data_IF_938816875744
#
_entry.id   IF_938816875744
#
_cell.length_a   1.000
_cell.length_b   1.000
_cell.length_c   1.000
_cell.angle_alpha   90.00
_cell.angle_beta   90.00
_cell.angle_gamma   90.00
#
_symmetry.space_group_name_H-M   'P 1'
#
loop_
_entity.id
_entity.type
_entity.pdbx_description
1 polymer ?
#
# COMPACT_ATOMS: atom_id res chain seq x y z
N UNK A 1 -3.02 -41.86 17.41
CA UNK A 1 -3.36 -40.97 18.09
C UNK A 1 -2.98 -39.26 17.67
N UNK A 2 -1.61 -39.26 16.81
CA UNK A 2 -0.93 -38.30 16.38
C UNK A 2 -1.83 -37.45 15.13
N UNK A 3 -1.64 -38.54 14.40
CA UNK A 3 -2.23 -38.06 12.75
C UNK A 3 -3.38 -37.27 12.61
N UNK A 4 -4.78 -37.98 13.53
CA UNK A 4 -6.23 -36.93 13.58
C UNK A 4 -5.65 -35.85 14.35
N UNK A 5 -4.78 -35.71 14.94
CA UNK A 5 -4.32 -34.07 15.80
C UNK A 5 -3.85 -33.05 14.64
N UNK A 6 -2.75 -33.62 13.96
CA UNK A 6 -2.14 -33.12 12.52
C UNK A 6 -3.58 -32.47 11.92
N UNK A 7 -3.87 -33.37 11.66
CA UNK A 7 -5.20 -33.38 10.66
C UNK A 7 -6.26 -32.19 10.98
N UNK A 8 -6.54 -32.22 12.34
CA UNK A 8 -7.60 -31.08 12.89
C UNK A 8 -6.70 -29.92 12.94
N UNK A 9 -5.37 -29.60 12.83
CA UNK A 9 -4.95 -28.77 12.91
C UNK A 9 -4.54 -28.03 11.81
N UNK A 10 -4.46 -28.74 10.26
CA UNK A 10 -4.59 -28.48 9.67
C UNK A 10 -5.61 -28.01 8.73
N UNK A 11 -6.63 -28.69 9.29
CA UNK A 11 -8.27 -28.26 8.91
C UNK A 11 -8.75 -26.59 9.33
N UNK A 12 -8.67 -26.81 10.82
CA UNK A 12 -8.51 -25.20 11.45
C UNK A 12 -7.73 -24.30 10.68
N UNK A 13 -6.24 -24.02 9.91
CA UNK A 13 -5.52 -23.67 9.59
C UNK A 13 -5.96 -23.16 7.86
N UNK A 14 -6.60 -24.56 7.21
CA UNK A 14 -7.65 -24.21 6.04
C UNK A 14 -9.06 -23.28 6.47
N UNK A 15 -9.63 -23.27 7.90
CA UNK A 15 -10.79 -22.76 7.78
C UNK A 15 -10.53 -20.84 7.88
N UNK A 16 -8.92 -21.00 8.70
CA UNK A 16 -8.55 -19.45 9.00
C UNK A 16 -8.15 -18.92 7.59
N UNK A 17 -7.89 -19.75 6.97
CA UNK A 17 -7.26 -18.79 5.63
C UNK A 17 -8.37 -18.39 4.62
N UNK A 18 -9.41 -18.79 4.83
CA UNK A 18 -10.73 -18.63 4.04
C UNK A 18 -11.24 -16.99 5.12
N UNK A 19 -11.04 -16.83 5.98
CA UNK A 19 -11.68 -16.06 7.28
C UNK A 19 -11.60 -14.81 7.06
N UNK A 20 -10.28 -14.25 6.44
CA UNK A 20 -9.73 -12.54 6.38
C UNK A 20 -11.36 -12.10 5.76
N UNK A 21 -12.05 -12.51 4.82
CA UNK A 21 -12.89 -12.28 3.80
C UNK A 21 -13.88 -12.72 4.06
N UNK A 22 -14.46 -12.99 5.20
CA UNK A 22 -15.99 -13.58 6.25
C UNK A 22 -16.21 -12.32 7.08
N UNK A 23 -15.27 -12.17 7.35
CA UNK A 23 -15.70 -10.40 8.35
C UNK A 23 -15.37 -8.64 7.60
N UNK A 24 -16.40 -8.39 7.53
CA UNK A 24 -15.88 -7.06 7.16
C UNK A 24 -15.35 -6.35 8.14
N UNK A 25 -14.32 -5.52 7.72
CA UNK A 25 -13.86 -4.06 8.41
C UNK A 25 -13.66 -3.77 9.79
N UNK A 26 -12.90 -4.85 10.39
CA UNK A 26 -12.11 -3.88 11.59
C UNK A 26 -10.45 -3.11 10.87
N UNK A 27 -10.36 -1.85 11.09
CA UNK A 27 -9.27 -0.86 10.74
C UNK A 27 -8.13 -1.91 11.73
N UNK A 28 -6.68 -2.39 11.16
CA UNK A 28 -5.81 -3.03 12.25
C UNK A 28 -5.58 -1.90 12.63
N UNK A 29 -5.02 -2.11 13.54
CA UNK A 29 -4.15 -1.27 14.78
C UNK A 29 -3.24 -0.45 14.06
N UNK A 30 -3.04 0.67 14.10
CA UNK A 30 -1.80 1.08 13.59
C UNK A 30 -0.54 0.69 13.97
N UNK A 31 0.20 0.52 13.67
CA UNK A 31 1.50 -0.40 13.97
C UNK A 31 2.68 -0.20 13.13
N UNK A 32 3.74 0.71 13.36
CA UNK A 32 5.24 0.77 12.37
C UNK A 32 5.57 -0.35 12.37
N UNK A 33 5.70 -1.42 13.71
CA UNK A 33 6.45 -2.70 13.58
C UNK A 33 6.06 -3.78 12.13
N UNK A 34 4.33 -3.60 11.96
CA UNK A 34 3.80 -4.57 11.81
C UNK A 34 3.84 -3.82 9.57
N UNK A 35 3.92 -2.82 9.56
CA UNK A 35 4.11 -1.99 8.77
C UNK A 35 5.28 -2.27 8.11
N UNK A 36 6.50 -2.15 8.89
CA UNK A 36 8.00 -2.48 8.28
C UNK A 36 8.21 -3.92 8.23
N UNK A 37 7.39 -4.85 8.26
CA UNK A 37 7.66 -6.59 8.25
C UNK A 37 6.60 -6.71 6.78
N UNK A 38 5.90 -5.75 6.63
CA UNK A 38 4.95 -6.39 6.05
C UNK A 38 5.48 -5.66 4.41
N UNK A 39 6.35 -4.46 4.31
CA UNK A 39 6.98 -4.10 3.25
C UNK A 39 8.36 -5.06 2.80
N UNK A 40 8.46 -6.47 3.43
CA UNK A 40 9.35 -7.16 3.33
C UNK A 40 8.56 -8.34 2.38
N UNK A 41 6.64 -8.46 1.94
CA UNK A 41 6.34 -8.92 1.52
C UNK A 41 7.20 -10.02 -0.02
N UNK A 42 7.60 -8.81 -0.93
CA UNK A 42 7.84 -9.16 -2.19
C UNK A 42 9.50 -10.20 -1.42
N UNK A 43 9.68 -10.56 -0.22
CA UNK A 43 10.97 -11.03 -0.14
C UNK A 43 10.12 -12.37 0.22
N UNK A 44 9.32 -12.29 1.14
CA UNK A 44 8.55 -13.43 2.09
C UNK A 44 7.79 -14.30 1.18
N UNK A 45 7.40 -13.71 -0.12
CA UNK A 45 6.49 -14.18 -1.07
C UNK A 45 7.39 -15.59 -1.99
N UNK A 46 8.68 -15.23 -2.30
CA UNK A 46 9.64 -16.09 -2.67
C UNK A 46 10.00 -17.82 -1.79
N UNK A 47 9.38 -17.43 -0.45
CA UNK A 47 9.63 -18.59 0.29
C UNK A 47 8.70 -19.89 -0.29
N UNK A 48 7.37 -19.52 -0.25
CA UNK A 48 6.42 -20.77 -0.44
C UNK A 48 6.82 -20.83 -2.16
N UNK A 49 7.25 -19.96 -2.95
CA UNK A 49 7.48 -20.37 -4.42
C UNK A 49 8.08 -21.43 -4.73
N UNK A 50 9.71 -21.23 -3.85
CA UNK A 50 11.00 -22.16 -3.82
C UNK A 50 10.41 -23.22 -3.19
N UNK A 51 9.73 -23.23 -2.20
CA UNK A 51 9.58 -24.43 -1.41
C UNK A 51 8.33 -25.58 -2.12
N UNK A 52 7.71 -24.61 -2.87
CA UNK A 52 6.39 -25.14 -3.92
C UNK A 52 7.54 -25.71 -5.34
N UNK A 53 8.40 -25.18 -5.71
CA UNK A 53 8.66 -25.99 -7.05
C UNK A 53 10.07 -26.91 -6.48
N UNK A 54 10.66 -26.89 -5.67
CA UNK A 54 10.96 -28.21 -5.09
C UNK A 54 10.10 -29.36 -4.53
N UNK A 55 9.37 -28.92 -4.05
CA UNK A 55 8.04 -30.25 -3.86
C UNK A 55 7.76 -30.27 -5.27
N UNK A 56 7.58 -29.84 -5.99
CA UNK A 56 7.45 -30.08 -7.63
C UNK A 56 8.33 -31.14 -7.81
N UNK A 57 8.88 -30.66 -7.90
CA UNK A 57 10.69 -31.56 -8.24
C UNK A 57 10.62 -33.34 -7.72
N UNK A 58 10.24 -33.34 -6.64
CA UNK A 58 10.32 -34.21 -5.74
C UNK A 58 8.87 -35.45 -6.15
N UNK A 59 7.73 -34.35 -6.71
CA UNK A 59 6.93 -35.83 -6.96
C UNK A 59 6.92 -35.79 -8.68
N UNK A 60 7.69 -35.35 -9.49
CA UNK A 60 8.00 -35.67 -10.45
C UNK A 60 9.28 -36.82 -10.50
N UNK A 61 10.21 -36.16 -9.96
CA UNK A 61 11.45 -37.87 -9.48
C UNK A 61 10.64 -39.21 -8.84
N UNK A 62 9.77 -38.71 -8.32
CA UNK A 62 8.64 -39.98 -7.73
C UNK A 62 7.67 -40.52 -8.73
N UNK A 63 7.05 -39.81 -10.01
CA UNK A 63 7.05 -40.35 -11.08
C UNK A 63 7.92 -41.19 -12.26
N UNK A 64 8.93 -40.69 -12.29
CA UNK A 64 10.25 -41.15 -12.32
C UNK A 64 11.12 -42.63 -11.90
N UNK A 65 10.04 -42.75 -11.12
CA UNK A 65 10.33 -43.67 -10.35
C UNK A 65 11.01 -43.91 -8.91
N UNK A 66 12.14 -43.06 -8.56
CA UNK A 66 12.73 -42.36 -7.38
C UNK A 66 11.99 -42.46 -6.02
N UNK A 67 12.78 -43.34 -5.37
CA UNK A 67 12.23 -43.32 -4.15
C UNK A 67 12.44 -42.18 -3.26
N UNK A 68 11.38 -41.28 -2.81
CA UNK A 68 11.18 -39.90 -2.05
C UNK A 68 10.86 -40.57 -0.49
N UNK A 69 11.22 -40.22 0.33
CA UNK A 69 10.87 -40.43 1.76
C UNK A 69 10.01 -39.57 2.02
N UNK A 70 8.82 -40.18 2.93
CA UNK A 70 7.71 -39.61 3.09
C UNK A 70 7.21 -38.58 4.13
N UNK A 71 8.04 -38.64 5.09
CA UNK A 71 9.08 -37.86 5.74
C UNK A 71 9.31 -36.39 5.51
N UNK A 72 10.18 -36.32 4.70
CA UNK A 72 10.51 -35.48 3.74
C UNK A 72 9.60 -34.52 2.83
N UNK A 73 9.11 -35.47 2.41
CA UNK A 73 7.61 -35.06 1.64
C UNK A 73 6.71 -33.99 2.93
N UNK A 74 6.26 -34.57 3.71
CA UNK A 74 5.18 -33.93 4.73
C UNK A 74 5.91 -32.54 5.33
N UNK A 75 7.17 -32.86 5.51
CA UNK A 75 8.08 -31.54 6.02
C UNK A 75 7.90 -30.21 5.33
N UNK A 76 7.91 -30.48 3.95
CA UNK A 76 7.84 -29.58 2.60
C UNK A 76 6.82 -28.93 2.55
N UNK A 77 5.49 -30.09 2.49
CA UNK A 77 3.85 -29.45 2.82
C UNK A 77 3.59 -28.68 3.78
N UNK A 78 4.42 -28.79 4.71
CA UNK A 78 4.14 -28.40 5.90
C UNK A 78 4.87 -26.84 5.68
N UNK A 79 6.25 -26.52 5.03
CA UNK A 79 6.82 -25.85 5.20
C UNK A 79 5.98 -24.85 3.74
N UNK A 80 5.93 -25.64 3.30
CA UNK A 80 4.67 -24.39 1.96
C UNK A 80 3.15 -23.75 2.45
N UNK A 81 2.64 -24.64 3.61
CA UNK A 81 1.58 -24.46 4.33
C UNK A 81 1.98 -22.80 5.44
N UNK A 82 2.89 -23.00 5.82
CA UNK A 82 3.47 -22.30 7.19
C UNK A 82 4.10 -20.61 6.10
N UNK A 83 4.72 -20.85 5.33
CA UNK A 83 5.62 -19.48 4.28
C UNK A 83 4.01 -19.44 3.63
N UNK A 84 3.26 -20.00 3.32
CA UNK A 84 2.40 -19.43 2.36
C UNK A 84 1.38 -18.62 3.42
N UNK A 85 1.27 -19.05 4.55
CA UNK A 85 0.46 -18.44 5.66
C UNK A 85 1.09 -16.83 5.82
N UNK A 86 2.62 -16.85 6.34
CA UNK A 86 3.32 -15.80 6.31
C UNK A 86 3.46 -14.64 5.05
N UNK A 87 3.29 -15.30 4.10
CA UNK A 87 3.54 -14.17 2.82
C UNK A 87 1.99 -13.91 2.18
N UNK A 88 0.61 -14.45 2.93
CA UNK A 88 -0.49 -13.73 2.73
C UNK A 88 -0.48 -12.95 4.24
N UNK A 89 -0.35 -13.15 5.36
CA UNK A 89 -0.32 -12.33 6.63
C UNK A 89 0.41 -11.10 6.54
N UNK A 90 1.75 -10.68 5.60
CA UNK A 90 2.44 -9.61 4.98
C UNK A 90 1.58 -8.94 3.74
N UNK A 91 1.26 -10.00 3.11
CA UNK A 91 0.45 -9.18 2.07
C UNK A 91 -0.61 -8.77 2.36
N UNK A 92 -1.61 -8.99 2.66
CA UNK A 92 -3.31 -8.93 3.55
C UNK A 92 -2.29 -6.86 4.47
N UNK A 93 -1.54 -7.32 5.10
CA UNK A 93 -1.21 -5.80 6.01
C UNK A 93 -0.43 -4.95 5.14
N UNK A 94 0.24 -4.95 4.27
CA UNK A 94 0.86 -4.32 3.04
C UNK A 94 -0.59 -3.81 2.34
N UNK A 95 -1.63 -4.18 1.36
CA UNK A 95 -2.60 -4.52 1.14
C UNK A 95 -3.72 -3.17 1.16
N UNK A 96 -3.62 -3.33 2.97
CA UNK A 96 -4.19 -2.09 3.74
C UNK A 96 -3.74 -0.65 4.07
N UNK A 97 -2.20 -0.12 3.47
CA UNK A 97 -1.64 0.48 3.10
C UNK A 97 -1.80 1.26 2.03
N UNK A 98 -2.73 1.07 1.09
CA UNK A 98 -3.51 1.71 -0.16
C UNK A 98 -2.05 1.72 -1.34
N UNK A 99 -2.41 2.49 -2.00
CA UNK A 99 -1.76 2.54 -3.63
C UNK A 99 -1.85 1.53 -4.58
N UNK A 100 -3.06 0.63 -4.16
CA UNK A 100 -3.19 -0.04 -5.40
C UNK A 100 -4.42 -0.35 -5.78
N UNK A 101 -4.99 -0.88 -7.19
CA UNK A 101 -6.28 -0.39 -7.79
C UNK A 101 -7.03 -1.40 -7.01
N UNK A 102 -8.35 -1.27 -6.33
CA UNK A 102 -8.57 -2.07 -5.28
C UNK A 102 -9.00 -3.48 -6.10
N UNK A 103 -9.70 -3.90 -7.45
CA UNK A 103 -9.93 -4.86 -8.17
C UNK A 103 -8.53 -5.76 -8.32
N UNK A 104 -7.65 -5.38 -8.52
CA UNK A 104 -6.44 -6.01 -8.97
C UNK A 104 -5.83 -6.37 -7.82
N UNK A 105 -6.01 -5.63 -6.64
CA UNK A 105 -5.58 -6.16 -4.91
C UNK A 105 -6.35 -7.07 -4.68
N UNK A 106 -7.67 -6.95 -4.40
CA UNK A 106 -8.67 -8.06 -4.70
C UNK A 106 -8.50 -9.51 -5.26
N UNK A 107 -8.33 -9.33 -6.04
CA UNK A 107 -8.05 -10.55 -7.27
C UNK A 107 -6.68 -10.91 -6.59
N UNK A 108 -5.61 -10.33 -6.59
CA UNK A 108 -4.89 -10.89 -5.74
C UNK A 108 -4.63 -11.76 -4.77
N UNK A 109 -5.35 -10.95 -3.52
CA UNK A 109 -5.86 -11.58 -2.65
C UNK A 109 -6.65 -12.68 -2.34
N UNK A 110 -7.57 -13.06 -3.32
CA UNK A 110 -8.05 -13.76 -2.88
C UNK A 110 -7.23 -15.25 -3.80
N UNK A 111 -6.55 -14.59 -4.48
CA UNK A 111 -5.60 -16.09 -5.47
C UNK A 111 -4.52 -16.62 -4.26
N UNK A 112 -4.36 -15.38 -3.65
CA UNK A 112 -3.06 -15.83 -2.33
C UNK A 112 -3.98 -16.51 -1.32
N UNK A 113 -4.95 -16.20 -0.82
CA UNK A 113 -5.84 -17.13 0.31
C UNK A 113 -6.56 -18.57 -0.41
N UNK A 114 -6.65 -18.37 -1.86
CA UNK A 114 -6.94 -20.01 -1.93
C UNK A 114 -5.78 -20.82 -2.07
N UNK A 115 -4.43 -20.37 -2.55
CA UNK A 115 -3.22 -20.94 -2.36
C UNK A 115 -2.98 -21.54 -1.19
N UNK A 116 -3.00 -20.14 -0.07
CA UNK A 116 -3.08 -20.71 1.34
C UNK A 116 -4.00 -21.81 1.28
N UNK A 117 -5.34 -21.93 1.33
CA UNK A 117 -6.17 -22.89 2.29
C UNK A 117 -5.99 -24.14 1.38
N UNK A 118 -5.55 -24.18 -0.10
CA UNK A 118 -5.34 -25.63 -0.92
C UNK A 118 -3.85 -26.04 -0.30
N UNK A 119 -3.40 -25.25 0.44
CA UNK A 119 -2.17 -25.92 0.99
C UNK A 119 -2.30 -26.37 2.15
N UNK A 120 -3.25 -25.76 3.17
CA UNK A 120 -3.33 -26.94 4.07
C UNK A 120 -4.26 -27.61 4.55
N UNK A 121 -5.51 -27.70 3.38
CA UNK A 121 -6.22 -28.74 2.57
C UNK A 121 -5.68 -29.90 2.82
N UNK A 122 -4.75 -30.05 1.30
CA UNK A 122 -3.46 -30.42 0.87
C UNK A 122 -2.61 -31.32 2.06
N UNK A 123 -2.34 -30.48 3.16
CA UNK A 123 -1.57 -31.32 4.46
C UNK A 123 -2.18 -31.85 4.75
N UNK A 124 -3.51 -31.59 5.46
CA UNK A 124 -4.60 -32.19 5.99
C UNK A 124 -4.94 -33.27 5.45
N UNK A 125 -4.92 -33.38 4.31
CA UNK A 125 -5.64 -34.46 3.85
C UNK A 125 -4.62 -35.62 2.98
N UNK A 126 -3.01 -35.42 3.20
CA UNK A 126 -1.89 -36.19 3.24
C UNK A 126 -1.37 -36.56 4.24
N UNK A 127 -1.84 -36.20 5.58
CA UNK A 127 -1.76 -36.81 6.57
C UNK A 127 -2.55 -37.88 7.07
N UNK A 128 -3.85 -38.05 6.44
CA UNK A 128 -4.84 -39.18 6.31
C UNK A 128 -4.70 -40.41 5.29
N UNK A 129 -4.70 -39.59 4.07
CA UNK A 129 -4.36 -40.87 3.07
C UNK A 129 -3.21 -39.97 2.19
N UNK A 130 -2.25 -41.17 2.33
CA UNK A 130 -0.84 -41.20 1.23
C UNK A 130 -1.68 -41.75 -0.44
N UNK A 131 -2.26 -40.88 -0.88
CA UNK A 131 -2.55 -41.38 -2.56
C UNK A 131 -1.76 -40.12 -3.32
N UNK A 132 -1.27 -40.45 -4.66
CA UNK A 132 -0.66 -39.93 -5.52
C UNK A 132 -0.87 -39.04 -6.48
N UNK A 133 -2.48 -39.59 -6.50
CA UNK A 133 -3.45 -38.91 -7.12
C UNK A 133 -3.81 -37.61 -6.56
N UNK A 134 -3.84 -37.62 -5.40
CA UNK A 134 -4.33 -36.56 -4.52
C UNK A 134 -3.35 -35.03 -4.53
N UNK A 135 -2.37 -35.81 -4.14
CA UNK A 135 -0.69 -34.72 -3.86
C UNK A 135 -0.53 -34.32 -5.80
N UNK A 136 -0.74 -35.00 -6.92
CA UNK A 136 -0.57 -34.01 -8.03
C UNK A 136 -1.69 -33.51 -8.67
N UNK A 137 -2.79 -33.98 -8.01
CA UNK A 137 -3.85 -32.67 -8.09
C UNK A 137 -3.65 -31.69 -7.34
N UNK A 138 -3.79 -31.58 -5.99
CA UNK A 138 -3.40 -30.58 -5.32
C UNK A 138 -2.15 -29.70 -5.31
N UNK A 139 -1.07 -30.54 -6.25
CA UNK A 139 -0.21 -29.55 -6.77
C UNK A 139 -0.50 -28.66 -7.95
N UNK A 140 -1.39 -29.61 -8.99
CA UNK A 140 -2.41 -28.33 -10.33
C UNK A 140 -3.27 -27.49 -9.63
N UNK A 141 -3.82 -27.65 -8.86
CA UNK A 141 -4.62 -26.60 -7.93
C UNK A 141 -3.82 -25.50 -7.54
N UNK A 142 -2.66 -25.85 -7.07
CA UNK A 142 -2.29 -24.43 -6.18
C UNK A 142 -1.22 -23.49 -7.45
N UNK A 143 -0.62 -24.57 -8.31
CA UNK A 143 -0.01 -23.58 -9.66
C UNK A 143 -1.06 -22.85 -10.03
N UNK A 144 -2.13 -23.87 -10.58
CA UNK A 144 -3.50 -22.64 -10.78
C UNK A 144 -3.50 -21.18 -10.23
N UNK A 145 -4.07 -21.23 -8.81
CA UNK A 145 -3.95 -20.39 -7.79
C UNK A 145 -2.47 -19.43 -8.19
N UNK A 146 -1.57 -19.85 -8.09
CA UNK A 146 0.29 -18.88 -8.03
C UNK A 146 -0.03 -17.92 -9.49
N UNK A 147 -0.71 -18.79 -10.52
CA UNK A 147 -0.70 -18.21 -11.98
C UNK A 147 -1.25 -16.98 -11.43
N UNK A 148 -2.99 -17.11 -11.31
CA UNK A 148 -3.94 -16.36 -11.50
C UNK A 148 -3.64 -15.39 -10.53
N UNK A 149 -2.85 -15.73 -9.00
CA UNK A 149 -1.94 -14.48 -8.40
C UNK A 149 -0.83 -14.01 -8.90
N UNK A 150 0.17 -14.25 -9.51
CA UNK A 150 1.18 -13.90 -10.58
C UNK A 150 0.55 -12.68 -11.69
N UNK A 151 -0.24 -13.01 -12.28
CA UNK A 151 -1.05 -11.73 -13.41
C UNK A 151 -1.10 -10.41 -12.45
N UNK A 152 -2.21 -10.49 -11.51
CA UNK A 152 -2.00 -8.98 -10.66
C UNK A 152 -1.42 -8.68 -10.45
N UNK A 153 0.12 -9.21 -9.46
CA UNK A 153 0.82 -9.36 -8.50
C UNK A 153 1.97 -8.56 -9.64
N UNK A 154 2.15 -9.16 -10.98
CA UNK A 154 3.16 -8.43 -11.39
C UNK A 154 2.99 -7.13 -12.38
N UNK A 155 1.15 -7.47 -12.58
CA UNK A 155 0.45 -5.56 -12.99
C UNK A 155 1.01 -4.39 -11.32
N UNK A 156 0.45 -5.31 -10.39
CA UNK A 156 1.31 -3.92 -9.27
C UNK A 156 2.79 -3.48 -8.99
N UNK A 157 3.20 -4.51 -9.40
CA UNK A 157 4.74 -3.66 -9.62
C UNK A 157 5.61 -3.38 -10.70
N UNK A 158 4.94 -3.76 -11.46
CA UNK A 158 6.12 -3.59 -13.04
C UNK A 158 4.66 -2.76 -13.75
N UNK A 159 3.62 -2.53 -13.57
CA UNK A 159 2.33 -2.15 -14.35
C UNK A 159 1.85 -2.74 -15.01
N UNK A 160 1.10 -2.13 -16.23
CA UNK A 160 0.76 -3.71 -17.91
C UNK A 160 2.27 -3.45 -18.69
N UNK A 161 2.98 -4.31 -18.94
CA UNK A 161 3.87 -4.60 -20.17
C UNK A 161 3.18 -4.01 -21.29
N UNK A 162 1.95 -4.42 -21.87
CA UNK A 162 1.68 -4.20 -22.90
C UNK A 162 1.71 -2.32 -23.70
N UNK A 163 1.27 -1.69 -22.40
CA UNK A 163 1.72 -0.26 -21.94
C UNK A 163 2.86 0.57 -22.89
N UNK A 164 3.68 -0.37 -22.84
CA UNK A 164 5.40 -0.41 -22.73
C UNK A 164 5.73 -0.90 -24.26
N UNK A 165 4.64 -1.19 -24.93
CA UNK A 165 5.45 -2.33 -25.92
C UNK A 165 5.20 -1.76 -27.50
N UNK A 166 6.48 -1.69 -28.59
CA UNK A 166 6.87 -0.86 -29.31
C UNK A 166 5.28 -0.79 -30.83
N UNK A 167 4.51 -1.58 -30.71
CA UNK A 167 3.52 -1.50 -30.78
C UNK A 167 1.87 -0.62 -30.88
N UNK A 168 2.22 -0.99 -29.60
CA UNK A 168 1.15 -0.10 -28.70
C UNK A 168 1.76 2.13 -28.59
N UNK A 169 0.78 2.11 -29.60
CA UNK A 169 1.55 3.27 -29.58
C UNK A 169 1.00 4.09 -28.57
N UNK A 170 2.19 4.97 -28.00
CA UNK A 170 2.32 5.65 -26.79
C UNK A 170 0.96 6.43 -27.09
N UNK A 171 -0.34 6.14 -26.60
CA UNK A 171 -1.45 7.22 -26.28
C UNK A 171 -0.88 7.95 -25.61
N UNK A 172 -0.99 9.44 -25.60
CA UNK A 172 -0.75 10.51 -24.82
C UNK A 172 -1.49 10.42 -23.77
N UNK A 173 -1.09 10.73 -22.45
CA UNK A 173 -1.72 10.13 -21.13
C UNK A 173 -2.80 10.89 -20.76
N UNK A 174 -3.62 11.30 -21.88
CA UNK A 174 -4.89 12.44 -22.14
C UNK A 174 -5.97 11.35 -21.78
N UNK A 175 -6.45 9.95 -21.91
CA UNK A 175 -7.21 9.14 -22.30
C UNK A 175 -7.42 8.35 -21.04
N UNK A 176 -6.49 7.87 -19.84
CA UNK A 176 -6.89 6.91 -18.96
C UNK A 176 -7.26 7.85 -17.99
N UNK A 177 -7.38 8.84 -17.55
CA UNK A 177 -7.07 9.85 -16.46
C UNK A 177 -8.38 10.62 -15.95
N UNK A 178 -9.48 10.87 -17.21
CA UNK A 178 -10.66 11.94 -16.50
C UNK A 178 -11.53 11.21 -15.83
N UNK A 179 -11.53 10.18 -15.27
CA UNK A 179 -11.82 10.05 -13.94
C UNK A 179 -11.46 10.01 -13.00
N UNK A 180 -9.83 9.64 -12.73
CA UNK A 180 -8.78 8.96 -11.86
C UNK A 180 -7.57 10.34 -11.14
N UNK A 181 -7.77 11.57 -11.74
CA UNK A 181 -6.92 12.92 -11.74
C UNK A 181 -7.13 14.06 -10.79
N UNK A 182 -8.15 13.79 -9.99
CA UNK A 182 -8.81 15.27 -9.55
C UNK A 182 -7.97 15.15 -8.10
N UNK A 183 -7.10 15.94 -8.44
CA UNK A 183 -6.45 16.19 -6.59
C UNK A 183 -7.15 17.34 -5.89
N UNK A 184 -7.56 16.92 -4.77
CA UNK A 184 -8.35 18.31 -3.84
C UNK A 184 -6.48 19.04 -3.64
N UNK A 185 -6.42 19.93 -3.85
CA UNK A 185 -5.24 20.94 -3.59
C UNK A 185 -5.01 20.88 -1.63
N UNK A 186 -6.43 21.39 -1.17
CA UNK A 186 -6.50 21.74 0.64
C UNK A 186 -5.49 20.13 1.06
N UNK A 187 -6.63 19.34 0.47
CA UNK A 187 -6.48 17.67 1.69
C UNK A 187 -5.28 17.06 1.06
N UNK A 188 -4.83 17.05 -0.16
CA UNK A 188 -3.94 15.87 -0.82
C UNK A 188 -2.04 16.68 -0.85
N UNK A 189 -2.34 18.18 -0.54
CA UNK A 189 -1.09 18.70 -0.62
C UNK A 189 -0.85 19.44 0.45
N UNK A 190 -1.26 20.66 0.67
CA UNK A 190 -1.26 21.13 1.48
C UNK A 190 -1.69 21.23 2.89
N UNK A 191 -2.45 20.65 3.48
CA UNK A 191 -2.27 20.11 4.88
C UNK A 191 -1.52 18.60 4.96
N UNK A 192 -0.76 17.66 4.45
CA UNK A 192 -0.22 17.05 4.97
C UNK A 192 1.29 18.23 5.28
N UNK A 193 1.81 18.84 4.51
CA UNK A 193 2.92 20.51 4.57
C UNK A 193 2.68 20.99 5.73
N UNK A 194 0.92 21.12 6.40
CA UNK A 194 0.77 22.00 7.45
C UNK A 194 0.54 20.71 8.95
N UNK A 195 0.40 19.46 8.33
CA UNK A 195 0.76 18.57 9.33
C UNK A 195 2.24 18.50 10.03
N UNK A 196 3.03 18.21 9.04
CA UNK A 196 4.26 18.01 9.21
C UNK A 196 5.36 19.18 9.65
N UNK A 197 5.06 20.60 9.87
CA UNK A 197 5.99 21.32 9.72
C UNK A 197 5.16 22.69 10.15
N UNK A 198 3.68 22.57 10.94
CA UNK A 198 2.97 23.67 11.31
C UNK A 198 2.08 23.16 12.66
N UNK A 199 1.56 22.58 12.44
CA UNK A 199 0.70 21.92 13.51
C UNK A 199 1.33 22.09 15.22
N UNK A 200 2.37 21.70 14.72
CA UNK A 200 3.21 21.34 16.21
C UNK A 200 3.52 22.20 17.00
N UNK A 201 3.66 23.96 16.40
CA UNK A 201 3.48 25.10 17.17
C UNK A 201 1.98 26.21 16.89
N UNK A 202 1.54 25.71 15.79
CA UNK A 202 -0.07 26.10 15.55
C UNK A 202 -1.12 25.03 15.77
N UNK A 203 -1.52 24.62 16.27
CA UNK A 203 -2.12 22.90 16.79
C UNK A 203 -2.88 23.08 17.92
N UNK A 204 -3.96 22.36 18.15
CA UNK A 204 -4.44 22.45 19.01
C UNK A 204 -4.15 22.51 20.80
N UNK A 205 -3.24 21.85 21.00
CA UNK A 205 -2.01 21.92 21.95
C UNK A 205 -1.12 23.47 22.16
N UNK A 206 -1.02 23.66 21.47
CA UNK A 206 -0.32 24.94 21.08
C UNK A 206 -0.49 25.93 20.44
N UNK A 207 -1.08 27.29 20.58
CA UNK A 207 -1.57 27.82 19.81
C UNK A 207 -0.64 29.16 19.35
N UNK A 208 0.75 28.79 19.03
CA UNK A 208 1.30 30.82 18.88
C UNK A 208 0.90 31.61 17.91
N UNK A 209 0.69 32.94 18.44
CA UNK A 209 0.31 33.80 17.82
C UNK A 209 -1.77 34.06 17.72
N UNK A 210 -1.50 33.09 18.61
CA UNK A 210 -3.20 32.45 18.13
C UNK A 210 -3.52 31.76 17.03
N UNK A 211 -3.11 31.44 16.08
CA UNK A 211 -2.87 31.11 15.46
C UNK A 211 -3.31 29.27 15.40
N UNK A 212 -4.13 28.89 14.35
CA UNK A 212 -4.29 27.53 14.51
C UNK A 212 -4.95 26.86 13.22
N UNK A 213 -3.68 25.97 12.62
CA UNK A 213 -3.69 25.53 11.50
C UNK A 213 -3.85 24.03 11.08
N UNK A 214 -4.75 23.70 12.05
CA UNK A 214 -5.05 21.69 12.12
C UNK A 214 -6.01 21.85 11.81
N UNK A 215 -7.35 22.50 11.42
CA UNK A 215 -7.85 22.59 10.53
C UNK A 215 -8.72 24.06 9.87
N UNK A 216 -8.94 23.54 8.53
CA UNK A 216 -9.91 24.54 7.31
C UNK A 216 -10.33 26.04 8.08
N UNK A 217 -11.51 25.58 8.82
CA UNK A 217 -11.91 26.93 9.51
C UNK A 217 -11.01 27.71 10.04
N UNK A 218 -10.24 26.81 10.97
CA UNK A 218 -9.35 27.80 11.88
C UNK A 218 -8.26 28.53 10.91
N UNK A 219 -7.47 27.58 10.04
CA UNK A 219 -6.60 28.26 9.35
C UNK A 219 -7.71 29.48 8.65
N UNK A 220 -8.68 29.87 8.08
CA UNK A 220 -9.25 30.81 7.69
C UNK A 220 -9.77 31.69 8.61
N UNK A 221 -9.96 31.48 10.16
CA UNK A 221 -10.36 31.94 11.22
C UNK A 221 -8.95 33.20 11.51
N UNK A 222 -7.86 32.53 11.12
CA UNK A 222 -6.43 33.58 11.49
C UNK A 222 -6.01 33.69 12.82
N UNK A 223 -5.28 34.51 13.06
CA UNK A 223 -4.59 34.54 14.75
C UNK A 223 -4.44 36.02 15.04
N UNK A 224 -3.52 36.27 16.26
CA UNK A 224 -3.59 37.88 16.65
C UNK A 224 -3.20 38.89 15.47
N UNK A 225 -2.50 38.70 14.39
CA UNK A 225 -2.39 39.65 13.35
C UNK A 225 -3.35 39.76 12.14
N UNK A 226 -4.38 38.77 12.40
CA UNK A 226 -5.52 38.65 11.28
C UNK A 226 -5.59 37.48 10.56
N UNK A 227 -6.12 37.40 9.48
CA UNK A 227 -6.01 36.47 8.48
C UNK A 227 -4.58 36.04 8.66
N UNK A 228 -4.49 34.54 7.97
CA UNK A 228 -3.54 34.76 8.04
C UNK A 228 -3.38 34.18 6.23
N UNK A 229 -4.23 33.50 5.95
CA UNK A 229 -4.48 33.38 4.40
C UNK A 229 -5.56 34.20 3.93
N UNK A 230 -5.29 35.12 2.92
CA UNK A 230 -6.62 35.55 1.83
C UNK A 230 -6.66 34.84 0.70
N UNK A 231 -7.75 34.11 0.50
CA UNK A 231 -8.24 33.44 -0.66
C UNK A 231 -7.62 34.53 -1.89
N UNK A 232 -7.41 33.56 -2.62
CA UNK A 232 -7.20 34.52 -3.96
C UNK A 232 -5.93 35.72 -4.63
N UNK A 233 -5.41 35.64 -2.97
CA UNK A 233 -4.25 36.64 -2.89
C UNK A 233 -3.18 36.10 -1.74
N UNK A 234 -2.11 35.68 -2.95
CA UNK A 234 -0.54 35.26 -1.75
C UNK A 234 -0.10 36.70 -1.63
N UNK A 235 0.30 38.25 -2.16
CA UNK A 235 0.53 38.81 -1.72
C UNK A 235 0.34 39.42 -0.37
N UNK A 236 -1.03 39.52 -0.12
CA UNK A 236 -1.76 40.08 0.81
C UNK A 236 -2.04 38.53 2.27
N UNK A 237 -1.15 37.68 1.51
CA UNK A 237 -1.32 36.44 2.66
C UNK A 237 0.12 36.63 3.43
N UNK A 238 -0.20 36.83 5.27
CA UNK A 238 0.72 36.16 6.36
C UNK A 238 1.48 35.30 6.03
N UNK A 239 0.30 34.27 5.81
CA UNK A 239 1.04 32.79 5.81
C UNK A 239 2.66 32.83 4.72
N UNK A 240 2.15 33.56 3.68
CA UNK A 240 3.46 33.36 2.66
C UNK A 240 4.53 34.20 2.75
N UNK A 241 4.47 35.25 3.37
CA UNK A 241 4.73 36.86 4.01
C UNK A 241 6.28 35.94 4.82
N UNK A 242 5.54 34.98 5.88
CA UNK A 242 6.39 34.82 6.77
C UNK A 242 7.72 33.16 6.68
N UNK A 243 6.85 32.53 5.28
CA UNK A 243 7.66 31.67 4.67
C UNK A 243 8.61 31.91 3.78
N UNK A 244 8.40 33.51 3.56
CA UNK A 244 9.78 33.55 2.44
C UNK A 244 10.65 34.62 2.93
N UNK A 245 10.35 34.83 4.44
CA UNK A 245 11.61 35.63 5.00
C UNK A 245 13.17 35.00 5.25
N UNK A 246 14.24 35.88 5.07
CA UNK A 246 15.64 34.95 5.32
C UNK A 246 15.20 33.94 6.40
N UNK A 247 16.42 32.87 5.81
CA UNK A 247 16.71 31.84 6.88
C UNK A 247 17.26 32.37 8.02
N UNK A 248 17.65 33.69 8.34
CA UNK A 248 18.00 34.67 9.53
C UNK A 248 17.10 35.60 10.31
N UNK A 249 15.78 35.31 9.84
CA UNK A 249 14.90 35.80 10.44
C UNK A 249 14.34 35.58 11.50
N UNK A 250 14.20 36.29 12.83
CA UNK A 250 13.41 35.29 13.48
C UNK A 250 12.15 35.29 13.73
N UNK A 251 11.22 35.78 12.75
CA UNK A 251 9.65 35.84 12.51
C UNK A 251 9.84 34.80 11.59
N UNK A 252 10.48 34.27 10.57
CA UNK A 252 10.45 33.21 9.85
C UNK A 252 9.99 31.81 10.12
N UNK A 253 8.99 31.57 9.42
CA UNK A 253 7.93 30.33 9.82
C UNK A 253 8.75 29.47 8.80
N UNK A 254 8.95 27.77 9.29
CA UNK A 254 8.96 27.70 10.43
C UNK A 254 10.12 28.00 11.16
N UNK A 255 10.36 27.85 12.34
CA UNK A 255 11.93 28.24 13.30
C UNK A 255 13.03 27.33 12.96
N UNK A 256 14.11 27.87 13.18
CA UNK A 256 15.31 27.86 12.44
C UNK A 256 15.54 26.17 12.57
N UNK A 257 14.85 25.90 13.98
CA UNK A 257 14.91 24.40 14.71
C UNK A 257 14.31 23.67 14.30
N UNK A 258 13.42 23.93 13.49
CA UNK A 258 11.93 22.69 12.88
C UNK A 258 12.27 22.46 11.53
N UNK A 259 11.95 21.33 10.97
CA UNK A 259 11.84 20.95 9.34
C UNK A 259 11.13 22.38 8.43
N UNK A 260 12.02 22.99 7.82
CA UNK A 260 12.13 23.61 6.96
C UNK A 260 11.16 23.37 5.80
N UNK A 261 10.11 24.48 4.93
CA UNK A 261 10.03 23.89 3.99
C UNK A 261 10.66 24.38 2.48
N UNK A 262 10.72 23.20 2.09
CA UNK A 262 11.26 23.12 0.76
C UNK A 262 10.54 24.72 -0.36
N UNK A 263 11.54 25.38 -1.39
CA UNK A 263 10.43 25.70 -2.32
C UNK A 263 9.51 25.13 -2.91
N UNK A 264 9.09 24.18 -3.52
CA UNK A 264 7.99 23.10 -3.83
C UNK A 264 6.79 23.57 -3.28
N UNK A 265 7.10 23.17 -1.64
CA UNK A 265 6.05 22.96 -0.91
C UNK A 265 4.77 24.78 -0.62
N UNK A 266 6.41 25.29 -0.17
CA UNK A 266 5.58 26.90 -0.54
C UNK A 266 4.86 27.40 -1.59
N UNK A 267 5.78 26.46 -2.67
CA UNK A 267 4.68 26.82 -4.37
C UNK A 267 3.21 26.24 -4.29
N UNK A 268 3.13 24.96 -3.51
CA UNK A 268 2.01 24.42 -3.75
C UNK A 268 1.08 25.12 -2.66
N UNK A 269 1.72 25.76 -1.17
CA UNK A 269 0.73 26.57 -0.81
C UNK A 269 0.10 27.76 -1.29
N UNK A 270 1.27 28.44 -2.28
CA UNK A 270 0.80 29.58 -3.05
C UNK A 270 -0.27 29.15 -3.60
N UNK A 271 0.11 28.25 -4.54
CA UNK A 271 -0.92 27.27 -5.46
C UNK A 271 -2.09 27.72 -4.75
N UNK A 272 -2.56 27.08 -3.93
CA UNK A 272 -3.94 26.70 -3.35
C UNK A 272 -4.48 28.16 -3.21
N UNK A 273 -3.88 28.93 -2.50
CA UNK A 273 -3.95 30.48 -2.01
C UNK A 273 -4.19 31.21 -3.61
N UNK A 274 -4.02 30.97 -4.56
CA UNK A 274 -3.71 31.86 -5.80
C UNK A 274 -5.51 31.44 -6.08
N UNK A 275 -5.60 30.22 -6.17
CA UNK A 275 -6.64 29.29 -6.50
C UNK A 275 -8.15 29.54 -5.80
N UNK A 276 -8.04 30.23 -4.76
CA UNK A 276 -9.35 31.18 -3.81
C UNK A 276 -9.48 29.67 -2.29
N UNK A 277 -8.16 29.31 -2.25
CA UNK A 277 -8.04 28.49 -0.51
C UNK A 277 -9.18 27.84 -0.02
N UNK A 278 -9.72 27.12 -1.20
CA UNK A 278 -11.20 26.22 -0.89
C UNK A 278 -10.72 25.00 -0.22
N UNK A 279 -11.63 24.35 0.28
CA UNK A 279 -11.09 23.19 0.80
C UNK A 279 -11.66 22.05 -0.17
N UNK A 280 -12.99 22.36 -0.86
CA UNK A 280 -13.50 21.62 -1.61
C UNK A 280 -13.18 21.82 -2.69
N UNK A 281 -11.98 22.63 -3.05
CA UNK A 281 -11.91 22.49 -4.56
C UNK A 281 -10.88 21.60 -5.20
N UNK A 282 -11.04 20.68 -6.17
CA UNK A 282 -11.03 19.72 -6.96
C UNK A 282 -10.27 20.47 -8.38
N UNK A 283 -8.92 20.01 -8.46
CA UNK A 283 -8.40 20.38 -9.84
C UNK A 283 -8.06 19.02 -10.79
N UNK A 284 -8.11 18.81 -11.59
CA UNK A 284 -7.64 17.93 -12.37
C UNK A 284 -5.78 18.02 -12.78
N UNK A 285 -5.33 17.14 -12.34
CA UNK A 285 -3.96 17.34 -12.52
C UNK A 285 -3.12 17.15 -13.62
N UNK A 286 -3.61 17.56 -14.77
CA UNK A 286 -3.51 17.90 -15.77
C UNK A 286 -3.25 19.50 -16.05
N UNK A 287 -3.88 19.99 -15.63
CA UNK A 287 -4.29 21.76 -15.39
C UNK A 287 -3.84 22.24 -14.25
N UNK A 288 -3.05 21.43 -13.43
CA UNK A 288 -2.11 22.47 -12.57
C UNK A 288 -0.90 23.03 -12.94
N UNK A 289 -0.10 24.16 -12.62
CA UNK A 289 0.83 24.62 -12.95
C UNK A 289 2.31 23.94 -12.87
N UNK A 290 3.08 24.32 -13.97
CA UNK A 290 4.01 23.04 -13.95
C UNK A 290 4.82 22.96 -13.08
N UNK A 291 5.37 23.97 -11.90
CA UNK A 291 5.33 23.94 -10.88
C UNK A 291 5.02 23.15 -9.69
N UNK A 292 3.87 22.64 -9.71
CA UNK A 292 3.06 21.72 -8.76
C UNK A 292 3.35 20.35 -9.35
N UNK A 293 3.08 19.76 -10.93
CA UNK A 293 3.26 18.86 -11.37
C UNK A 293 4.61 18.74 -11.47
N UNK A 294 5.87 19.16 -11.01
CA UNK A 294 7.10 18.53 -11.09
C UNK A 294 6.77 17.89 -9.31
N UNK A 295 6.32 18.67 -8.57
CA UNK A 295 6.42 18.25 -6.98
C UNK A 295 5.53 16.94 -7.27
N UNK A 296 4.61 16.88 -7.67
CA UNK A 296 3.23 15.55 -7.80
C UNK A 296 4.25 14.35 -8.37
N UNK A 297 5.33 14.62 -9.46
CA UNK A 297 5.58 13.57 -9.94
C UNK A 297 7.00 12.73 -8.76
N UNK A 298 7.29 13.32 -8.10
CA UNK A 298 8.48 13.01 -7.29
C UNK A 298 7.98 12.49 -5.87
N UNK A 299 6.28 12.47 -5.89
CA UNK A 299 5.94 11.61 -4.86
C UNK A 299 4.69 10.92 -5.59
N UNK A 300 4.87 9.56 -5.75
CA UNK A 300 4.31 8.79 -6.29
C UNK A 300 3.07 8.54 -5.71
N UNK A 301 1.79 9.53 -5.51
CA UNK A 301 0.43 9.31 -4.94
C UNK A 301 -0.57 8.63 -6.42
#
# INVERSE_FOLDING_TARGET
MNRYRAFLYALLAFAAALAPFAFEGGDLPENAWLDFLASFHPVVLHLPIGIFAASAILEILGLAGKKTDLGTRNLLWLAISLSASLSFATGYVLGEEGGYPEALLHDHLWAASFFTAISWLSLALNTLIVDRVLRSVSMLAMAGTLLAASHPGGLMVHGDPLQNAPWVAKTTPEQSSELGDIINPYQDLVHPILEAKCIDCHGAEKKKGKLRLDTFDYIMLGGDFGPCVTPGDVSDSLLVELMELPEDDEDRMPPEDEPQLSRYEIDLIKWWIESGASPDQEFARKDAPERVKVYLATRDI
#
